data_IF_980509447001
#
_entry.id   IF_980509447001
#
_cell.length_a   1.000
_cell.length_b   1.000
_cell.length_c   1.000
_cell.angle_alpha   90.00
_cell.angle_beta   90.00
_cell.angle_gamma   90.00
#
_symmetry.space_group_name_H-M   'P 1'
#
loop_
_entity.id
_entity.type
_entity.pdbx_description
1 polymer ?
#
# COMPACT_ATOMS: atom_id res chain seq x y z
N UNK A 1 -11.12 -1.60 51.93
CA UNK A 1 -11.71 -1.78 50.74
C UNK A 1 -10.63 -1.25 49.56
N UNK A 2 -9.35 -1.58 49.59
CA UNK A 2 -7.90 -0.73 48.59
C UNK A 2 -8.42 -1.91 47.63
N UNK A 3 -8.93 -3.14 47.08
CA UNK A 3 -8.61 -3.73 46.63
C UNK A 3 -9.71 -3.71 45.25
N UNK A 4 -10.96 -2.69 46.16
CA UNK A 4 -11.60 -1.64 44.37
C UNK A 4 -10.77 -0.94 43.88
N UNK A 5 -10.16 -0.49 44.16
CA UNK A 5 -9.16 0.67 43.47
C UNK A 5 -8.59 -0.18 42.45
N UNK A 6 -7.97 -1.34 42.44
CA UNK A 6 -7.02 -1.65 41.26
C UNK A 6 -7.47 -2.04 39.74
N UNK A 7 -9.34 -2.27 40.39
CA UNK A 7 -9.46 -2.75 39.08
C UNK A 7 -9.62 -1.48 38.19
N UNK A 8 -10.12 -0.64 38.32
CA UNK A 8 -10.04 0.25 37.04
C UNK A 8 -8.50 1.00 36.74
N UNK A 9 -7.51 1.15 37.40
CA UNK A 9 -5.85 1.23 37.23
C UNK A 9 -5.87 0.08 36.06
N UNK A 10 -6.23 -1.50 36.33
CA UNK A 10 -5.78 -2.26 35.75
C UNK A 10 -6.34 -2.32 34.06
N UNK A 11 -7.72 -2.24 34.17
CA UNK A 11 -8.45 -1.30 32.77
C UNK A 11 -7.65 -0.39 32.01
N UNK A 12 -7.08 0.60 32.70
CA UNK A 12 -6.38 1.91 32.09
C UNK A 12 -5.43 1.41 31.32
N UNK A 13 -4.47 0.60 32.27
CA UNK A 13 -3.44 -0.10 31.00
C UNK A 13 -3.76 -0.76 30.09
N UNK A 14 -4.77 -1.76 29.91
CA UNK A 14 -4.84 -2.76 29.30
C UNK A 14 -5.31 -1.85 28.07
N UNK A 15 -6.09 -1.05 28.00
CA UNK A 15 -6.50 0.15 27.38
C UNK A 15 -5.11 0.85 26.36
N UNK A 16 -4.67 1.86 27.24
CA UNK A 16 -3.09 2.52 26.55
C UNK A 16 -2.77 1.12 25.70
N UNK A 17 -2.24 -0.11 26.10
CA UNK A 17 -1.75 -1.06 25.45
C UNK A 17 -2.10 -1.35 24.04
N UNK A 18 -3.94 -1.12 24.26
CA UNK A 18 -4.66 -1.49 23.26
C UNK A 18 -4.11 -0.66 21.62
N UNK A 19 -4.16 0.56 22.66
CA UNK A 19 -4.19 1.65 21.38
C UNK A 19 -2.83 1.86 20.59
N UNK A 20 -1.91 1.68 21.77
CA UNK A 20 -0.55 1.43 20.99
C UNK A 20 -0.37 0.38 20.02
N UNK A 21 -1.07 -0.56 20.03
CA UNK A 21 -1.10 -1.61 19.02
C UNK A 21 -2.08 -1.27 17.40
N UNK A 22 -2.94 -0.64 18.31
CA UNK A 22 -3.60 -0.60 17.18
C UNK A 22 -2.75 0.61 16.22
N UNK A 23 -2.27 1.50 16.60
CA UNK A 23 -1.08 2.61 16.30
C UNK A 23 -0.52 2.04 15.39
N UNK A 24 0.49 0.90 15.15
CA UNK A 24 1.54 0.28 14.58
C UNK A 24 1.01 0.07 13.31
N UNK A 25 -0.20 -0.75 13.23
CA UNK A 25 -0.38 -0.75 11.76
C UNK A 25 -0.56 0.41 10.61
N UNK A 26 -1.30 1.15 11.14
CA UNK A 26 -1.96 2.57 10.32
C UNK A 26 -0.07 3.34 9.94
N UNK A 27 0.87 2.77 10.31
CA UNK A 27 1.83 3.40 10.03
C UNK A 27 2.62 3.17 8.57
N UNK A 28 2.70 1.69 9.01
CA UNK A 28 2.76 0.63 7.87
C UNK A 28 2.58 0.29 6.33
N UNK A 29 2.45 1.60 5.41
CA UNK A 29 1.36 1.87 4.67
C UNK A 29 1.75 0.64 3.62
N UNK A 30 1.26 -0.78 4.22
CA UNK A 30 2.24 -1.43 3.20
C UNK A 30 1.75 -2.70 3.10
N UNK A 31 0.17 -2.47 2.48
CA UNK A 31 -0.15 -3.59 1.95
C UNK A 31 0.82 -3.86 0.61
N UNK A 32 1.56 -2.83 0.01
CA UNK A 32 2.38 -3.15 -0.88
C UNK A 32 3.56 -4.53 -0.95
N UNK A 33 3.71 -5.84 -1.75
CA UNK A 33 4.54 -6.78 -1.61
C UNK A 33 5.87 -5.90 -1.59
N UNK A 34 6.58 -6.71 -0.62
CA UNK A 34 7.94 -6.15 -0.66
C UNK A 34 8.65 -6.11 -1.71
N UNK A 35 8.51 -7.25 -2.73
CA UNK A 35 9.29 -6.96 -4.21
C UNK A 35 8.77 -5.81 -4.69
N UNK A 36 7.52 -5.04 -4.50
CA UNK A 36 7.81 -3.84 -5.19
C UNK A 36 7.79 -2.16 -4.27
N UNK A 37 7.93 -2.80 -2.72
CA UNK A 37 8.18 -1.44 -2.34
C UNK A 37 9.58 -1.65 -1.87
N UNK A 38 10.41 -2.11 -1.43
CA UNK A 38 11.89 -2.48 -0.90
C UNK A 38 12.60 -1.02 -1.30
N UNK A 39 12.76 -0.95 -2.60
CA UNK A 39 13.65 0.22 -3.08
C UNK A 39 13.25 0.89 -4.24
N UNK A 40 11.78 1.00 -4.11
CA UNK A 40 10.82 1.37 -5.08
C UNK A 40 10.22 2.62 -4.51
N UNK A 41 9.91 3.56 -5.67
CA UNK A 41 8.79 4.43 -5.09
C UNK A 41 7.44 3.59 -5.79
N UNK A 42 6.70 3.65 -4.85
CA UNK A 42 4.82 3.47 -5.03
C UNK A 42 4.31 4.51 -4.96
N UNK A 43 3.60 4.91 -5.80
CA UNK A 43 2.52 6.58 -5.39
C UNK A 43 1.26 6.08 -6.24
N UNK A 44 0.00 6.50 -5.79
CA UNK A 44 -1.39 6.66 -6.37
C UNK A 44 -1.31 7.09 -7.83
N UNK A 45 -2.04 6.68 -8.55
CA UNK A 45 -2.43 7.45 -9.79
C UNK A 45 -3.89 7.48 -10.03
N UNK A 46 -4.26 8.35 -11.36
CA UNK A 46 -5.64 7.85 -11.52
C UNK A 46 -5.94 6.42 -12.91
N UNK A 47 -7.14 6.07 -12.12
CA UNK A 47 -6.80 4.97 -13.27
C UNK A 47 -7.13 4.96 -14.53
N UNK A 48 -7.46 5.93 -14.84
CA UNK A 48 -7.31 6.13 -16.23
C UNK A 48 -6.60 6.45 -17.10
N UNK A 49 -5.41 6.52 -16.18
CA UNK A 49 -3.87 7.12 -17.19
C UNK A 49 -3.30 5.58 -17.11
N UNK A 50 -4.08 4.44 -16.48
CA UNK A 50 -3.41 3.31 -16.96
C UNK A 50 -3.99 2.59 -17.86
N UNK A 51 -3.60 2.79 -19.32
CA UNK A 51 -4.21 1.76 -20.38
C UNK A 51 -3.73 0.46 -20.49
N UNK A 52 -4.54 -0.19 -20.78
CA UNK A 52 -4.57 -1.89 -20.86
C UNK A 52 -4.40 -1.70 -22.58
N UNK A 53 -2.98 -2.46 -22.82
CA UNK A 53 -2.85 -2.72 -24.43
C UNK A 53 -2.30 -4.31 -24.36
N UNK A 54 -2.01 -5.05 -25.86
CA UNK A 54 -2.13 -6.58 -26.01
C UNK A 54 -0.87 -6.63 -25.33
N UNK A 55 0.57 -5.61 -25.21
CA UNK A 55 1.37 -5.81 -24.70
C UNK A 55 1.49 -6.06 -22.90
N UNK A 56 0.34 -5.10 -22.40
CA UNK A 56 0.66 -4.97 -21.03
C UNK A 56 -0.34 -4.05 -20.12
N UNK A 57 0.05 -3.18 -19.39
CA UNK A 57 -0.81 -1.91 -18.93
C UNK A 57 0.62 -0.97 -19.19
N UNK A 58 -0.06 0.64 -20.13
CA UNK A 58 0.47 1.43 -20.24
C UNK A 58 0.13 2.46 -19.19
N UNK A 59 1.53 2.99 -18.54
CA UNK A 59 1.20 4.28 -17.72
C UNK A 59 1.40 5.17 -18.90
N UNK A 60 0.44 6.01 -19.16
CA UNK A 60 0.85 7.16 -20.21
C UNK A 60 1.60 7.80 -19.83
N UNK A 61 1.55 8.96 -18.66
CA UNK A 61 2.05 9.85 -18.21
C UNK A 61 3.56 10.00 -17.95
N UNK A 62 4.31 8.57 -17.95
CA UNK A 62 6.07 7.93 -18.31
C UNK A 62 6.37 7.30 -19.42
N UNK A 63 5.29 6.57 -19.91
CA UNK A 63 5.44 5.44 -21.23
C UNK A 63 6.05 4.00 -20.44
N UNK A 64 5.86 4.17 -18.98
CA UNK A 64 6.43 3.05 -18.52
C UNK A 64 4.95 1.58 -18.99
N UNK A 65 5.69 0.35 -19.20
CA UNK A 65 5.09 -0.44 -19.83
C UNK A 65 4.67 -1.70 -18.42
N UNK A 66 3.54 -1.96 -17.93
CA UNK A 66 3.84 -3.10 -16.93
C UNK A 66 3.39 -4.83 -17.49
N UNK A 67 4.02 -5.66 -17.37
CA UNK A 67 3.57 -6.93 -17.85
C UNK A 67 2.36 -7.29 -17.62
N UNK A 68 2.16 -8.09 -17.71
CA UNK A 68 1.27 -8.84 -17.01
C UNK A 68 0.72 -9.40 -15.74
N UNK A 69 2.51 -10.08 -16.06
CA UNK A 69 3.04 -10.48 -14.46
C UNK A 69 3.32 -9.38 -13.23
N UNK A 70 3.30 -8.42 -13.44
CA UNK A 70 3.70 -7.14 -12.94
C UNK A 70 2.06 -6.70 -12.22
N UNK A 71 1.54 -6.71 -13.02
CA UNK A 71 -0.03 -5.96 -12.59
C UNK A 71 -0.29 -6.77 -11.33
N UNK A 72 -1.38 -6.49 -10.20
CA UNK A 72 -2.26 -7.10 -9.52
C UNK A 72 -3.55 -6.09 -9.01
N UNK A 73 -4.87 -6.74 -8.55
CA UNK A 73 -5.32 -5.87 -8.13
C UNK A 73 -4.90 -4.84 -6.98
N UNK A 74 -6.06 -3.87 -7.10
CA UNK A 74 -5.00 -2.73 -5.77
C UNK A 74 -5.88 -3.18 -4.64
N UNK A 75 -5.79 -2.90 -3.55
CA UNK A 75 -6.70 -3.62 -2.11
C UNK A 75 -7.02 -2.19 -1.29
N UNK A 76 -7.14 -0.92 -2.02
CA UNK A 76 -8.11 0.18 -1.81
C UNK A 76 -8.41 0.81 -2.95
N UNK A 77 -9.30 1.43 -3.04
CA UNK A 77 -9.97 1.94 -3.99
C UNK A 77 -9.29 2.98 -5.43
N UNK A 78 -8.01 2.83 -5.20
CA UNK A 78 -6.70 3.45 -6.01
C UNK A 78 -5.97 2.79 -6.67
N UNK A 79 -5.55 3.29 -8.05
CA UNK A 79 -4.22 2.28 -9.19
C UNK A 79 -3.11 3.11 -8.25
N UNK A 80 -2.56 2.42 -8.25
CA UNK A 80 -0.68 2.39 -8.28
C UNK A 80 0.30 2.31 -9.10
N UNK A 81 0.92 3.05 -9.26
CA UNK A 81 2.24 2.17 -9.84
C UNK A 81 3.77 2.36 -9.02
N UNK A 82 4.64 1.62 -9.69
CA UNK A 82 5.52 1.70 -8.42
C UNK A 82 6.91 1.41 -9.67
N UNK A 83 7.88 2.24 -9.48
CA UNK A 83 8.75 2.52 -10.54
C UNK A 83 10.31 2.74 -9.86
N UNK A 84 11.39 2.29 -10.42
CA UNK A 84 12.63 2.21 -9.22
C UNK A 84 13.23 3.35 -9.16
N UNK A 85 14.17 3.50 -8.49
CA UNK A 85 14.49 4.28 -8.17
C UNK A 85 15.68 4.77 -8.78
N UNK A 86 16.38 6.15 -8.37
CA UNK A 86 17.01 7.18 -8.98
C UNK A 86 17.36 7.45 -10.10
N UNK A 87 16.73 7.70 -10.92
CA UNK A 87 16.02 7.77 -12.69
C UNK A 87 16.19 6.53 -13.60
N UNK A 88 16.41 5.32 -12.85
CA UNK A 88 15.98 4.74 -13.80
C UNK A 88 14.58 3.98 -14.52
N UNK A 89 13.65 4.66 -13.45
CA UNK A 89 12.37 4.48 -13.38
C UNK A 89 11.49 2.95 -14.48
N UNK A 90 12.01 2.37 -14.03
CA UNK A 90 11.73 1.01 -14.48
C UNK A 90 10.67 0.55 -14.10
N UNK A 91 9.81 -0.13 -14.99
CA UNK A 91 8.04 -0.72 -14.81
C UNK A 91 8.80 -1.57 -13.56
N UNK A 92 7.62 -1.43 -12.29
CA UNK A 92 8.35 -2.71 -11.22
C UNK A 92 7.02 -3.17 -11.03
N UNK A 93 6.12 -2.54 -10.59
CA UNK A 93 4.97 -3.23 -10.33
C UNK A 93 3.59 -2.02 -10.66
N UNK A 94 2.51 -2.18 -10.78
CA UNK A 94 1.19 -1.65 -11.32
C UNK A 94 0.07 -2.37 -10.48
N UNK A 95 -0.76 -1.89 -9.87
CA UNK A 95 -2.14 -2.09 -8.85
C UNK A 95 -3.20 -1.69 -9.78
N UNK A 96 -4.15 -1.78 -9.92
CA UNK A 96 -5.67 -1.37 -10.81
C UNK A 96 -6.83 -2.12 -9.93
N UNK A 97 -7.32 -1.22 -10.27
CA UNK A 97 -8.88 -1.38 -9.38
C UNK A 97 -9.81 -2.26 -10.09
N UNK A 98 -10.22 -3.10 -9.27
CA UNK A 98 -11.15 -4.37 -10.34
C UNK A 98 -12.06 -3.82 -11.00
N UNK A 99 -12.77 -3.91 -11.92
CA UNK A 99 -13.95 -3.44 -12.60
C UNK A 99 -14.24 -1.59 -12.89
N UNK A 100 -12.88 -1.80 -13.16
CA UNK A 100 -13.11 0.04 -13.49
C UNK A 100 -13.05 0.17 -14.72
#
# INVERSE_FOLDING_TARGET
MGYVQRVPLMRLTIFAIAVLVAAIPALAHSWYPLACCGNMDCFPVACDQLVETVSGWLYVPTGNLFKREQVQPSQDLHCHVCLGHGGDHRSICAFIVPNV
#
